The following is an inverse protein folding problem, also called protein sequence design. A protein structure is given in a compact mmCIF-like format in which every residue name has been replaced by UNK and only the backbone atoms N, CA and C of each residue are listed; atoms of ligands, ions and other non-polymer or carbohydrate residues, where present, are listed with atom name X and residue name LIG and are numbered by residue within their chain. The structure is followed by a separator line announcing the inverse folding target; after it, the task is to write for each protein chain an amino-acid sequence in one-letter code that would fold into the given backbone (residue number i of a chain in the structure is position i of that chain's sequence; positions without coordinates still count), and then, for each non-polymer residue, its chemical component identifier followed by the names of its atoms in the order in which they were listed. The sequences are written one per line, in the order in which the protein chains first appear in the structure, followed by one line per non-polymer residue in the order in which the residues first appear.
data_IF_330854699579
#
_entry.id   IF_330854699579
#
_cell.length_a   1.000
_cell.length_b   1.000
_cell.length_c   1.000
_cell.angle_alpha   90.00
_cell.angle_beta   90.00
_cell.angle_gamma   90.00
#
_symmetry.space_group_name_H-M   'P 1'
#
loop_
_entity.id
_entity.type
_entity.pdbx_description
1 polymer ?
#
# COMPACT_ATOMS: atom_id res chain seq x y z
N UNK A 1 8.81 27.39 -9.41
CA UNK A 1 8.33 26.80 -8.19
C UNK A 1 7.99 27.27 -6.80
N UNK A 2 6.25 27.39 -6.32
CA UNK A 2 6.12 26.06 -6.47
C UNK A 2 4.69 25.87 -5.59
N UNK A 3 3.70 26.00 -6.19
CA UNK A 3 2.51 25.91 -4.82
C UNK A 3 2.03 24.57 -4.10
N UNK A 4 2.70 24.18 -3.74
CA UNK A 4 3.01 23.23 -2.71
C UNK A 4 2.50 23.69 -1.40
N UNK A 5 0.82 23.26 -1.12
CA UNK A 5 0.47 22.63 0.74
C UNK A 5 1.00 22.53 1.57
N UNK A 6 1.03 23.52 2.22
CA UNK A 6 1.67 22.92 3.88
C UNK A 6 1.11 22.05 4.84
N UNK A 7 1.51 21.02 6.19
CA UNK A 7 0.80 20.39 7.07
C UNK A 7 -0.43 20.72 7.28
N UNK A 8 -0.61 21.76 7.92
CA UNK A 8 -1.64 22.58 8.12
C UNK A 8 -2.49 22.54 7.52
N UNK A 9 -2.36 23.14 6.34
CA UNK A 9 -4.11 22.72 5.24
C UNK A 9 -3.97 21.58 4.99
N UNK A 10 -3.14 20.72 4.30
CA UNK A 10 -3.29 19.31 4.39
C UNK A 10 -4.32 18.81 5.43
N UNK A 11 -4.01 19.09 6.54
CA UNK A 11 -4.32 18.64 8.00
C UNK A 11 -5.85 18.55 8.11
N UNK A 12 -6.03 20.33 8.11
CA UNK A 12 -7.21 21.13 8.44
C UNK A 12 -8.60 20.14 7.38
N UNK A 13 -8.09 19.92 6.14
CA UNK A 13 -8.61 19.58 4.70
C UNK A 13 -9.27 18.23 5.06
N UNK A 14 -8.50 17.31 6.14
CA UNK A 14 -8.63 16.11 6.03
C UNK A 14 -9.73 15.68 7.33
N UNK A 15 -9.53 16.51 8.25
CA UNK A 15 -10.30 16.40 9.14
C UNK A 15 -11.65 17.17 8.52
N UNK A 16 -11.62 18.27 8.15
CA UNK A 16 -13.11 18.65 7.27
C UNK A 16 -13.59 17.39 6.38
N UNK A 17 -13.34 16.64 5.88
CA UNK A 17 -13.76 15.97 4.76
C UNK A 17 -14.10 14.49 5.71
N UNK A 18 -13.50 14.30 6.82
CA UNK A 18 -14.15 13.12 7.43
C UNK A 18 -14.93 13.52 8.49
N UNK A 19 -15.50 14.52 8.01
CA UNK A 19 -16.61 14.99 9.36
C UNK A 19 -17.95 15.48 8.92
N UNK A 20 -17.59 16.38 7.43
CA UNK A 20 -18.54 16.62 6.56
C UNK A 20 -18.82 16.63 5.10
N UNK A 21 -18.42 15.19 4.76
CA UNK A 21 -18.40 14.72 3.93
C UNK A 21 -19.45 15.18 2.48
N UNK A 22 -20.69 14.67 3.40
CA UNK A 22 -22.25 14.76 2.56
C UNK A 22 -22.32 16.27 2.17
N UNK A 23 -21.55 17.47 2.80
CA UNK A 23 -21.92 18.86 2.61
C UNK A 23 -21.36 19.35 1.78
N UNK A 24 -19.98 19.00 1.51
CA UNK A 24 -18.73 19.21 0.47
C UNK A 24 -19.24 18.75 -0.78
N UNK A 25 -18.89 19.73 -1.76
CA UNK A 25 -18.97 19.59 -3.20
C UNK A 25 -17.49 19.55 -4.02
N UNK A 26 -17.90 19.82 -5.08
CA UNK A 26 -16.67 19.44 -6.08
C UNK A 26 -16.14 21.06 -6.55
N UNK A 27 -16.99 21.65 -6.21
CA UNK A 27 -17.28 23.41 -6.40
C UNK A 27 -16.11 24.21 -5.19
N UNK A 28 -15.21 24.80 -6.07
CA UNK A 28 -14.39 26.06 -4.33
C UNK A 28 -15.40 27.28 -4.38
N UNK A 29 -16.17 27.47 -4.49
CA UNK A 29 -16.91 28.82 -4.41
C UNK A 29 -17.96 28.32 -3.07
N UNK A 30 -18.72 27.25 -2.86
CA UNK A 30 -19.60 26.51 -2.32
C UNK A 30 -19.21 26.41 -0.94
N UNK A 31 -17.76 25.59 -1.76
CA UNK A 31 -17.07 24.75 -0.28
C UNK A 31 -15.97 26.16 0.46
N UNK A 32 -15.46 27.43 -0.13
CA UNK A 32 -14.98 28.40 0.74
C UNK A 32 -16.16 28.77 1.72
N UNK A 33 -17.74 28.55 1.02
CA UNK A 33 -18.33 29.63 1.94
C UNK A 33 -18.60 28.29 3.58
N UNK A 34 -18.81 26.95 2.74
CA UNK A 34 -18.97 25.70 3.88
C UNK A 34 -17.77 25.86 4.87
N UNK A 35 -16.76 26.21 4.56
CA UNK A 35 -14.96 26.63 5.49
C UNK A 35 -15.19 27.74 6.35
N UNK A 36 -15.98 28.77 5.97
CA UNK A 36 -16.59 29.56 7.02
C UNK A 36 -17.14 29.40 8.04
N UNK A 37 -18.59 28.80 7.40
CA UNK A 37 -19.61 28.42 8.38
C UNK A 37 -19.47 27.14 9.28
N UNK A 38 -18.10 26.26 9.01
CA UNK A 38 -17.78 25.14 9.74
C UNK A 38 -16.78 25.15 10.41
N UNK A 39 -16.07 26.35 10.27
CA UNK A 39 -14.40 26.34 10.78
C UNK A 39 -14.08 27.93 11.21
N UNK A 40 -13.41 27.71 12.38
CA UNK A 40 -13.36 29.18 12.76
C UNK A 40 -11.75 29.24 12.04
N UNK A 41 -11.78 30.07 11.27
CA UNK A 41 -10.91 30.51 10.53
C UNK A 41 -10.13 32.10 10.25
N UNK A 42 -9.01 32.13 11.00
CA UNK A 42 -8.41 33.48 11.07
C UNK A 42 -8.26 34.25 10.06
N UNK A 43 -7.93 33.79 8.90
CA UNK A 43 -7.28 34.30 7.58
C UNK A 43 -8.13 34.31 6.36
N UNK A 44 -8.76 34.98 5.41
CA UNK A 44 -8.71 35.06 4.26
C UNK A 44 -8.06 33.66 3.30
N UNK A 45 -6.63 33.77 3.26
CA UNK A 45 -5.43 33.32 2.22
C UNK A 45 -5.45 31.75 3.12
N UNK A 46 -5.46 31.78 4.39
CA UNK A 46 -5.70 30.09 4.53
C UNK A 46 -6.89 29.44 4.42
N UNK A 47 -8.33 30.55 4.54
CA UNK A 47 -9.52 29.76 4.05
C UNK A 47 -9.22 29.17 2.77
N UNK A 48 -8.84 30.06 1.88
CA UNK A 48 -8.75 29.73 0.50
C UNK A 48 -8.27 28.76 0.09
N UNK A 49 -6.55 28.60 0.96
CA UNK A 49 -5.93 27.24 0.40
C UNK A 49 -6.69 26.00 1.02
N UNK A 50 -7.28 26.27 2.50
CA UNK A 50 -8.04 25.06 2.75
C UNK A 50 -9.37 24.59 2.07
N UNK A 51 -10.16 25.48 1.52
CA UNK A 51 -10.95 25.21 0.58
C UNK A 51 -10.82 24.35 -1.05
N UNK A 52 -9.55 24.71 -1.50
CA UNK A 52 -8.71 24.94 -2.89
C UNK A 52 -8.00 23.48 -2.55
N UNK A 53 -8.08 23.26 -0.78
CA UNK A 53 -7.39 21.68 -0.89
C UNK A 53 -8.26 20.42 -0.78
N UNK A 54 -9.44 20.54 -0.50
CA UNK A 54 -10.94 20.35 0.38
C UNK A 54 -11.25 19.60 -1.68
N UNK A 55 -11.48 20.55 -2.32
CA UNK A 55 -11.61 20.48 -3.46
C UNK A 55 -10.80 19.39 -3.96
N UNK A 56 -9.63 19.74 -4.18
CA UNK A 56 -8.64 18.68 -5.01
C UNK A 56 -8.67 17.20 -4.23
N UNK A 57 -9.39 17.30 -2.83
CA UNK A 57 -9.26 15.71 -2.37
C UNK A 57 -10.94 15.02 -2.92
N UNK A 58 -11.36 16.02 -2.80
CA UNK A 58 -13.12 15.71 -3.56
C UNK A 58 -12.91 15.16 -4.74
N UNK A 59 -11.82 15.54 -5.99
CA UNK A 59 -11.72 15.12 -7.13
C UNK A 59 -10.92 13.86 -6.87
N UNK A 60 -10.10 13.73 -6.02
CA UNK A 60 -9.40 12.56 -5.94
C UNK A 60 -10.45 11.19 -5.14
N UNK A 61 -11.50 11.60 -4.51
CA UNK A 61 -12.03 10.72 -3.84
C UNK A 61 -13.51 10.12 -4.86
N UNK A 62 -13.85 11.07 -5.85
CA UNK A 62 -14.34 9.99 -7.06
C UNK A 62 -13.49 9.51 -7.76
N UNK A 63 -12.40 9.47 -7.92
CA UNK A 63 -11.37 8.53 -8.71
C UNK A 63 -11.19 7.23 -8.05
N UNK A 64 -11.11 7.49 -6.85
CA UNK A 64 -11.17 6.43 -5.82
C UNK A 64 -10.65 6.69 -4.50
N UNK A 65 -10.76 5.21 -3.54
CA UNK A 65 -9.80 5.69 -2.14
C UNK A 65 -8.91 6.60 -2.02
N UNK A 66 -8.84 7.44 -0.77
CA UNK A 66 -7.55 8.38 -0.96
C UNK A 66 -6.82 7.63 0.25
N UNK A 67 -5.69 7.52 0.35
CA UNK A 67 -5.04 7.25 1.83
C UNK A 67 -4.75 8.39 2.76
N UNK A 68 -5.66 7.79 4.31
CA UNK A 68 -5.60 8.96 5.05
C UNK A 68 -6.72 9.78 5.17
N UNK A 69 -7.98 9.40 4.66
CA UNK A 69 -9.11 10.01 5.06
C UNK A 69 -10.08 9.04 5.22
N UNK A 70 -11.15 8.78 6.07
CA UNK A 70 -12.13 7.68 6.07
C UNK A 70 -13.31 9.00 6.13
N UNK A 71 -14.15 8.22 5.52
CA UNK A 71 -15.89 8.82 5.92
C UNK A 71 -16.59 7.75 6.21
N UNK A 72 -17.80 7.98 6.66
CA UNK A 72 -19.07 6.71 7.03
C UNK A 72 -18.72 5.83 5.62
N UNK A 73 -19.09 6.58 5.05
CA UNK A 73 -19.53 5.70 3.44
C UNK A 73 -18.28 4.74 3.14
N UNK A 74 -17.42 5.06 3.20
CA UNK A 74 -16.45 4.31 2.72
C UNK A 74 -16.05 3.33 3.84
N UNK A 75 -16.66 3.47 5.46
CA UNK A 75 -16.03 2.67 5.95
C UNK A 75 -17.51 1.31 6.02
N UNK A 76 -18.82 1.91 5.84
CA UNK A 76 -19.55 0.80 5.51
C UNK A 76 -19.42 -0.11 4.01
N UNK A 77 -18.90 0.88 2.69
CA UNK A 77 -18.73 -0.14 1.68
C UNK A 77 -17.61 -1.29 1.96
N UNK A 78 -16.54 -0.50 2.88
CA UNK A 78 -15.68 -1.88 3.12
C UNK A 78 -16.00 -2.86 4.25
N UNK A 79 -16.81 -2.70 4.96
CA UNK A 79 -17.44 -3.47 6.00
C UNK A 79 -18.30 -4.79 5.29
N UNK A 80 -18.93 -4.11 4.22
CA UNK A 80 -19.81 -4.87 3.55
C UNK A 80 -18.89 -6.20 2.56
N UNK A 81 -17.13 -5.45 1.96
CA UNK A 81 -16.19 -5.82 0.90
C UNK A 81 -15.80 -7.08 2.13
N UNK A 82 -15.61 -6.73 2.85
CA UNK A 82 -14.79 -7.60 4.18
C UNK A 82 -15.47 -8.57 4.72
N UNK A 83 -17.03 -8.29 4.98
CA UNK A 83 -18.08 -9.53 5.14
C UNK A 83 -18.50 -10.10 3.93
N UNK A 84 -17.74 -9.87 2.63
CA UNK A 84 -18.31 -10.79 1.76
C UNK A 84 -17.62 -12.53 1.67
N UNK A 85 -18.49 -13.21 1.63
CA UNK A 85 -18.10 -14.52 1.89
C UNK A 85 -18.82 -15.33 0.74
N UNK A 86 -18.16 -15.80 -0.32
CA UNK A 86 -18.55 -16.32 -1.27
C UNK A 86 -19.82 -17.51 -1.14
N UNK A 87 -20.70 -18.14 -1.85
CA UNK A 87 -21.37 -18.88 -1.85
C UNK A 87 -20.68 -20.21 -1.65
N UNK A 88 -19.52 -20.69 -2.53
CA UNK A 88 -18.76 -21.80 -2.89
C UNK A 88 -17.68 -21.38 -1.83
N UNK A 89 -17.08 -22.17 -1.02
CA UNK A 89 -15.77 -21.92 -0.51
C UNK A 89 -14.48 -22.63 -1.01
N UNK A 90 -13.48 -21.44 -1.41
CA UNK A 90 -12.36 -22.47 -2.07
C UNK A 90 -11.82 -23.70 -1.75
N UNK A 91 -11.82 -23.74 -0.27
CA UNK A 91 -11.39 -24.43 0.66
C UNK A 91 -12.24 -26.12 0.36
N UNK A 92 -13.53 -25.98 -0.30
CA UNK A 92 -14.02 -26.72 -1.05
C UNK A 92 -13.84 -27.81 -1.88
N UNK A 93 -12.23 -28.49 -2.55
CA UNK A 93 -12.25 -29.07 -3.63
C UNK A 93 -12.01 -30.45 -2.99
N UNK A 94 -12.62 -30.98 -4.39
CA UNK A 94 -13.00 -32.30 -4.15
C UNK A 94 -11.68 -33.45 -4.60
N UNK A 95 -10.85 -32.41 -5.03
CA UNK A 95 -9.06 -33.81 -4.65
C UNK A 95 -8.04 -32.49 -4.31
N UNK A 96 -7.18 -32.81 -3.36
CA UNK A 96 -6.25 -32.40 -2.15
C UNK A 96 -4.81 -32.58 -2.66
N UNK A 97 -4.08 -32.51 -3.57
CA UNK A 97 -2.65 -33.23 -3.81
C UNK A 97 -1.74 -32.85 -3.02
N UNK A 98 -1.04 -33.51 -2.36
CA UNK A 98 -0.20 -34.05 -1.05
C UNK A 98 0.95 -34.44 -1.48
N UNK A 99 1.78 -33.87 -0.98
CA UNK A 99 3.79 -34.69 -0.78
C UNK A 99 3.36 -35.98 0.03
N UNK A 100 4.13 -36.37 -0.59
CA UNK A 100 4.07 -38.13 0.71
C UNK A 100 5.68 -37.87 1.67
N UNK A 101 5.60 -36.76 2.15
CA UNK A 101 6.08 -36.42 3.20
C UNK A 101 5.14 -36.01 4.31
N UNK A 102 4.45 -34.82 3.64
CA UNK A 102 2.95 -34.63 4.70
C UNK A 102 2.14 -35.50 4.68
N UNK A 103 1.91 -36.87 3.57
CA UNK A 103 0.87 -37.73 4.40
C UNK A 103 1.61 -38.25 5.26
N UNK A 104 3.04 -38.66 5.40
CA UNK A 104 3.70 -38.75 6.71
C UNK A 104 3.60 -38.93 8.09
N UNK A 105 3.92 -37.27 8.02
CA UNK A 105 3.07 -36.14 8.55
C UNK A 105 1.49 -36.38 9.75
N UNK A 106 0.71 -36.44 8.62
CA UNK A 106 -0.87 -36.74 8.76
C UNK A 106 -1.24 -38.24 9.03
N UNK A 107 -0.46 -39.34 9.24
CA UNK A 107 -0.07 -40.25 9.85
C UNK A 107 0.09 -40.38 10.95
N UNK A 108 1.37 -39.61 11.30
CA UNK A 108 1.33 -39.42 12.89
C UNK A 108 0.55 -38.81 13.71
N UNK A 109 0.20 -37.62 13.34
CA UNK A 109 -1.43 -36.71 13.88
C UNK A 109 -2.34 -37.70 14.16
N UNK A 110 -2.53 -38.94 13.48
CA UNK A 110 -4.06 -39.47 13.54
C UNK A 110 -4.85 -39.31 13.10
N UNK A 111 -4.52 -38.05 11.48
CA UNK A 111 -5.43 -38.10 10.37
C UNK A 111 -5.52 -38.83 9.35
N UNK A 112 -5.53 -40.13 9.27
CA UNK A 112 -5.47 -40.91 8.31
C UNK A 112 -6.64 -41.52 6.79
N UNK A 113 -7.59 -40.87 7.16
CA UNK A 113 -8.64 -40.71 6.55
C UNK A 113 -9.68 -39.61 6.19
N UNK A 114 -8.28 -38.62 5.87
CA UNK A 114 -9.16 -37.40 5.26
C UNK A 114 -10.07 -37.93 3.53
N UNK A 115 -11.47 -37.39 3.29
CA UNK A 115 -11.62 -37.63 2.02
C UNK A 115 -11.21 -36.59 1.40
N UNK A 116 -11.18 -37.05 0.12
CA UNK A 116 -10.19 -36.37 -1.00
C UNK A 116 -8.67 -35.92 -1.22
N UNK A 117 -8.28 -36.73 -0.23
CA UNK A 117 -6.56 -36.26 -0.63
C UNK A 117 -6.11 -37.62 -1.43
N UNK A 118 -5.49 -37.10 -2.51
CA UNK A 118 -4.58 -37.70 -3.59
C UNK A 118 -3.09 -37.45 -3.38
N UNK A 119 -2.63 -38.68 -3.19
CA UNK A 119 -0.80 -38.12 -3.31
C UNK A 119 -0.20 -38.31 -4.36
N UNK A 120 0.39 -37.11 -4.83
CA UNK A 120 1.32 -36.62 -6.16
C UNK A 120 2.55 -36.67 -5.72
N UNK A 121 2.95 -37.42 -7.34
CA UNK A 121 4.55 -37.94 -6.99
C UNK A 121 5.20 -36.61 -7.27
N UNK A 122 6.68 -36.47 -6.19
CA UNK A 122 7.01 -35.31 -5.83
C UNK A 122 7.92 -35.14 -7.75
N UNK A 123 7.54 -33.61 -8.11
CA UNK A 123 7.84 -33.52 -9.27
C UNK A 123 9.66 -33.47 -8.98
N UNK A 124 10.20 -34.47 -9.70
CA UNK A 124 11.87 -34.80 -9.99
C UNK A 124 12.10 -33.88 -10.74
N UNK A 125 11.99 -32.46 -10.34
CA UNK A 125 12.45 -31.43 -11.11
C UNK A 125 14.34 -30.89 -10.24
N UNK A 126 15.09 -31.72 -10.74
CA UNK A 126 16.48 -31.67 -10.23
C UNK A 126 17.14 -31.06 -9.87
N UNK A 127 17.37 -30.79 -8.62
CA UNK A 127 17.63 -29.69 -7.90
C UNK A 127 17.78 -28.28 -8.04
N UNK A 128 16.59 -28.00 -7.42
CA UNK A 128 16.13 -27.00 -7.48
C UNK A 128 16.65 -25.86 -6.38
N UNK A 129 17.56 -25.51 -6.30
CA UNK A 129 18.64 -24.79 -5.62
C UNK A 129 17.04 -23.73 -5.39
N UNK A 130 16.80 -23.66 -4.90
CA UNK A 130 15.35 -22.63 -4.21
C UNK A 130 16.07 -20.80 -4.04
N UNK A 131 17.62 -20.71 -3.74
CA UNK A 131 18.35 -19.73 -4.00
C UNK A 131 18.12 -19.61 -5.23
N UNK A 132 18.14 -17.91 -5.24
CA UNK A 132 18.58 -17.31 -6.47
C UNK A 132 19.63 -17.17 -6.73
N UNK A 133 20.34 -17.47 -8.16
CA UNK A 133 21.58 -17.46 -8.45
C UNK A 133 21.73 -16.45 -7.50
N UNK A 134 23.51 -16.49 -7.02
CA UNK A 134 24.33 -14.94 -6.53
C UNK A 134 24.67 -14.04 -7.60
N UNK A 135 24.00 -13.09 -8.09
CA UNK A 135 25.29 -12.14 -9.61
C UNK A 135 26.22 -12.22 -8.98
N UNK A 136 26.83 -12.61 -10.14
CA UNK A 136 28.67 -12.35 -10.23
C UNK A 136 29.06 -10.63 -9.75
N UNK A 137 29.47 -10.93 -8.82
CA UNK A 137 30.24 -9.88 -8.11
C UNK A 137 30.39 -9.14 -9.09
N UNK A 138 30.66 -8.05 -9.82
CA UNK A 138 31.36 -6.86 -10.66
C UNK A 138 32.55 -7.01 -10.14
N UNK A 139 33.91 -6.75 -10.90
CA UNK A 139 35.08 -6.53 -10.33
C UNK A 139 35.33 -5.31 -10.08
N UNK A 140 36.03 -5.07 -8.91
CA UNK A 140 35.88 -3.32 -8.20
C UNK A 140 36.93 -3.08 -9.03
N UNK A 141 36.57 -1.64 -9.24
CA UNK A 141 37.35 -1.17 -10.13
C UNK A 141 38.86 -0.55 -9.74
N UNK A 142 39.75 -0.90 -10.36
CA UNK A 142 41.09 -1.26 -9.82
C UNK A 142 41.44 0.63 -9.33
N UNK A 143 42.19 0.64 -8.41
CA UNK A 143 42.79 1.79 -7.52
C UNK A 143 43.64 2.85 -8.74
N UNK A 144 42.91 3.49 -9.48
CA UNK A 144 43.54 4.22 -9.97
C UNK A 144 44.65 5.06 -9.45
N UNK A 145 46.22 4.82 -9.94
CA UNK A 145 47.63 5.11 -9.32
C UNK A 145 47.26 6.34 -8.10
N UNK A 146 47.89 6.54 -7.28
CA UNK A 146 47.88 7.37 -6.23
C UNK A 146 49.16 8.46 -7.07
N UNK A 147 48.71 9.72 -7.12
CA UNK A 147 49.82 10.71 -8.13
C UNK A 147 51.58 10.65 -7.36
N UNK A 148 52.20 10.59 -7.86
CA UNK A 148 53.31 10.07 -7.78
C UNK A 148 54.18 11.62 -6.79
N UNK A 149 54.45 11.45 -5.71
CA UNK A 149 55.11 12.10 -5.01
C UNK A 149 56.29 12.59 -6.20
N UNK A 150 56.03 14.30 -5.85
CA UNK A 150 56.40 15.30 -6.90
C UNK A 150 58.11 15.49 -5.79
N UNK A 151 58.75 14.71 -6.53
CA UNK A 151 60.28 15.51 -5.46
C UNK A 151 60.38 17.21 -5.54
N UNK A 152 60.72 17.34 -4.62
CA UNK A 152 61.23 18.98 -4.28
C UNK A 152 62.70 18.61 -3.92
N UNK A 153 63.62 19.26 -4.96
CA UNK A 153 64.74 19.34 -4.76
C UNK A 153 64.99 20.79 -5.58
N UNK A 154 65.61 21.52 -4.96
CA UNK A 154 66.48 22.90 -5.39
C UNK A 154 65.56 24.04 -5.69
N UNK A 155 65.24 24.93 -4.55
CA UNK A 155 66.20 26.15 -4.63
C UNK A 155 65.84 26.86 -2.95
#
# INVERSE_FOLDING_TARGET
MGRVRTKTVKRASRVLIEKYYPVLTLDFHTNKRICDDVAIIASKRLRNKIAGFTTHLMKRIQKGPVRGISFKLQEEERERKDNYVPDVSAIDISSIEIDPETESMLKALNFEKLPGVSVTAPVRAGRRDFRRPRAPRAPRPARQGAPAAAAATEA
#
